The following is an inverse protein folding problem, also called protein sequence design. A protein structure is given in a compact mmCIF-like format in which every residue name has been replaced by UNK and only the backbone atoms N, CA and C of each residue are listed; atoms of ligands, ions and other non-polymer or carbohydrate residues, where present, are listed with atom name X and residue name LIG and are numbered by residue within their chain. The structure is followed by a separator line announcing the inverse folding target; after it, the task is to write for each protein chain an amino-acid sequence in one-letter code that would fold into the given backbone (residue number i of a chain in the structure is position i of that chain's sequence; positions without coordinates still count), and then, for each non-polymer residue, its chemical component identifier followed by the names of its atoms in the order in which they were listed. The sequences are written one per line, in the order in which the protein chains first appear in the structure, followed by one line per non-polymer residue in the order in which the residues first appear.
data_IF_147252123505
#
_entry.id   IF_147252123505
#
_cell.length_a   1.000
_cell.length_b   1.000
_cell.length_c   1.000
_cell.angle_alpha   90.00
_cell.angle_beta   90.00
_cell.angle_gamma   90.00
#
_symmetry.space_group_name_H-M   'P 1'
#
loop_
_entity.id
_entity.type
_entity.pdbx_description
1 polymer ?
#
# COMPACT_ATOMS: atom_id res chain seq x y z
N UNK A 1 -26.72 -68.95 -2.57
CA UNK A 1 -26.30 -67.86 -2.00
C UNK A 1 -28.05 -67.72 -1.29
N UNK A 2 -28.15 -68.36 -0.19
CA UNK A 2 -29.41 -68.22 0.57
C UNK A 2 -30.21 -66.88 0.68
N UNK A 3 -31.42 -66.60 0.48
CA UNK A 3 -32.41 -65.88 0.90
C UNK A 3 -31.91 -65.08 2.25
N UNK A 4 -31.32 -66.07 3.24
CA UNK A 4 -30.95 -65.00 4.51
C UNK A 4 -29.96 -64.14 4.50
N UNK A 5 -28.95 -64.65 3.78
CA UNK A 5 -27.51 -64.37 3.21
C UNK A 5 -27.49 -63.07 2.59
N UNK A 6 -28.67 -63.16 0.80
CA UNK A 6 -28.76 -62.19 0.64
C UNK A 6 -29.54 -61.09 1.19
N UNK A 7 -30.54 -60.68 1.97
CA UNK A 7 -31.01 -59.93 2.60
C UNK A 7 -29.95 -59.45 4.26
N UNK A 8 -29.09 -60.35 4.02
CA UNK A 8 -27.97 -60.04 5.46
C UNK A 8 -26.87 -58.80 4.72
N UNK A 9 -26.43 -59.26 3.67
CA UNK A 9 -25.39 -58.22 3.05
C UNK A 9 -26.43 -57.10 2.30
N UNK A 10 -27.47 -57.19 1.77
CA UNK A 10 -28.47 -55.82 1.57
C UNK A 10 -28.59 -54.72 2.67
N UNK A 11 -29.49 -55.47 3.89
CA UNK A 11 -28.87 -54.69 4.94
C UNK A 11 -28.09 -54.29 5.61
N UNK A 12 -26.71 -54.66 5.25
CA UNK A 12 -25.27 -54.24 5.56
C UNK A 12 -24.80 -53.20 5.12
N UNK A 13 -25.42 -53.36 3.45
CA UNK A 13 -25.01 -52.26 2.75
C UNK A 13 -25.87 -50.72 3.10
N UNK A 14 -27.08 -50.75 3.70
CA UNK A 14 -28.02 -49.81 3.91
C UNK A 14 -27.50 -49.39 5.28
N UNK A 15 -27.20 -49.81 6.12
CA UNK A 15 -26.53 -49.84 7.21
C UNK A 15 -25.49 -49.04 6.39
N UNK A 16 -24.51 -49.36 6.15
CA UNK A 16 -23.41 -48.48 5.65
C UNK A 16 -23.56 -47.41 5.06
N UNK A 17 -24.63 -47.30 3.90
CA UNK A 17 -25.11 -46.35 3.08
C UNK A 17 -25.43 -44.88 4.39
N UNK A 18 -26.47 -45.47 5.46
CA UNK A 18 -27.22 -44.64 6.28
C UNK A 18 -25.54 -44.27 7.09
N UNK A 19 -24.79 -44.62 7.94
CA UNK A 19 -23.88 -44.48 8.47
C UNK A 19 -22.80 -43.41 8.13
N UNK A 20 -22.50 -43.67 6.93
CA UNK A 20 -20.72 -42.82 5.73
C UNK A 20 -21.81 -41.92 4.89
N UNK A 21 -23.28 -41.90 4.87
CA UNK A 21 -23.38 -40.41 4.08
C UNK A 21 -23.83 -39.27 4.63
N UNK A 22 -23.54 -38.77 6.12
CA UNK A 22 -23.88 -38.38 6.91
C UNK A 22 -22.39 -37.12 6.96
N UNK A 23 -21.66 -38.24 7.26
CA UNK A 23 -19.54 -37.55 7.62
C UNK A 23 -19.45 -37.19 6.09
N UNK A 24 -20.29 -38.07 5.11
CA UNK A 24 -19.38 -37.44 3.44
C UNK A 24 -19.98 -36.20 3.21
N UNK A 25 -21.55 -36.35 3.76
CA UNK A 25 -21.67 -34.54 3.24
C UNK A 25 -21.56 -33.71 3.67
N UNK A 26 -21.04 -33.71 5.41
CA UNK A 26 -20.37 -32.62 6.22
C UNK A 26 -19.14 -32.60 5.41
N UNK A 27 -18.65 -33.28 5.07
CA UNK A 27 -17.21 -32.76 4.39
C UNK A 27 -17.31 -32.53 3.18
N UNK A 28 -18.16 -32.74 2.67
CA UNK A 28 -18.34 -32.22 1.39
C UNK A 28 -19.35 -30.43 1.47
N UNK A 29 -19.50 -30.49 2.43
CA UNK A 29 -20.14 -28.81 3.03
C UNK A 29 -18.98 -28.43 3.33
N UNK A 30 -17.86 -28.54 3.82
CA UNK A 30 -16.77 -27.89 4.14
C UNK A 30 -16.41 -28.43 5.87
N UNK A 31 -17.44 -28.84 6.50
CA UNK A 31 -17.64 -29.13 7.81
C UNK A 31 -15.84 -30.04 8.22
N UNK A 32 -15.22 -29.75 9.06
CA UNK A 32 -14.70 -30.64 9.91
C UNK A 32 -14.70 -30.75 11.59
N UNK A 33 -14.12 -31.56 11.96
CA UNK A 33 -14.30 -31.60 13.32
C UNK A 33 -12.48 -31.21 14.19
N UNK A 34 -13.23 -30.22 14.84
CA UNK A 34 -12.45 -29.79 16.20
C UNK A 34 -12.05 -30.93 17.41
N UNK A 35 -10.82 -31.15 17.02
CA UNK A 35 -10.63 -32.28 18.32
C UNK A 35 -10.24 -31.78 20.06
N UNK A 36 -10.24 -30.80 19.44
CA UNK A 36 -9.53 -29.80 20.93
C UNK A 36 -10.83 -29.41 21.45
N UNK A 37 -11.57 -28.29 20.96
CA UNK A 37 -13.10 -28.57 21.86
C UNK A 37 -14.11 -29.31 21.00
N UNK A 38 -13.91 -30.42 20.91
CA UNK A 38 -15.13 -31.21 20.47
C UNK A 38 -16.45 -31.10 19.95
N UNK A 39 -16.24 -29.68 18.55
CA UNK A 39 -17.08 -29.31 18.24
C UNK A 39 -17.32 -29.53 16.58
N UNK A 40 -17.97 -29.99 16.12
CA UNK A 40 -18.21 -29.92 14.36
C UNK A 40 -18.19 -28.32 14.25
N UNK A 41 -17.32 -28.04 13.16
CA UNK A 41 -17.05 -26.43 12.63
C UNK A 41 -17.30 -26.68 11.08
N UNK A 42 -17.35 -25.77 10.55
CA UNK A 42 -16.55 -25.04 9.38
C UNK A 42 -15.75 -24.91 9.21
N UNK A 43 -14.67 -25.39 8.10
CA UNK A 43 -13.67 -24.97 7.70
C UNK A 43 -13.40 -23.11 7.02
N UNK A 44 -12.11 -22.84 7.08
CA UNK A 44 -12.05 -21.74 6.23
C UNK A 44 -10.57 -22.23 5.11
N UNK A 45 -10.32 -21.38 5.16
CA UNK A 45 -8.95 -20.99 3.91
C UNK A 45 -7.72 -19.68 4.48
N UNK A 46 -6.62 -19.92 3.89
CA UNK A 46 -5.57 -18.85 3.45
C UNK A 46 -5.56 -18.87 1.95
N UNK A 47 -5.19 -17.60 1.59
CA UNK A 47 -4.56 -17.50 0.12
C UNK A 47 -3.58 -16.65 0.49
N UNK A 48 -2.01 -17.26 -0.08
CA UNK A 48 -1.06 -16.32 -0.08
C UNK A 48 -0.45 -16.35 -1.53
N UNK A 49 -0.54 -14.60 -1.55
CA UNK A 49 0.55 -14.45 -3.06
C UNK A 49 1.61 -13.99 -2.40
N UNK A 50 3.15 -13.97 -3.43
CA UNK A 50 4.40 -13.38 -2.93
C UNK A 50 4.84 -12.77 -4.31
N UNK A 51 5.41 -11.67 -4.15
CA UNK A 51 6.26 -11.21 -4.88
C UNK A 51 7.66 -11.10 -4.57
N UNK A 52 8.56 -12.12 -5.28
CA UNK A 52 8.66 -12.50 -6.01
C UNK A 52 7.75 -13.91 -5.80
N UNK A 53 7.38 -14.76 -6.53
CA UNK A 53 6.59 -16.12 -6.72
C UNK A 53 7.59 -17.26 -6.06
N UNK A 54 6.76 -18.31 -5.98
CA UNK A 54 7.50 -19.42 -5.73
C UNK A 54 8.19 -19.76 -4.68
N UNK A 55 7.59 -18.98 -3.46
CA UNK A 55 8.30 -18.60 -2.02
C UNK A 55 7.57 -19.62 -1.25
N UNK A 56 8.63 -19.87 -0.28
CA UNK A 56 8.09 -21.50 0.16
C UNK A 56 6.79 -20.95 1.47
N UNK A 57 5.74 -21.46 1.57
CA UNK A 57 5.10 -21.19 2.76
C UNK A 57 5.19 -21.89 4.27
N UNK A 58 5.49 -21.76 4.95
CA UNK A 58 4.66 -22.49 6.11
C UNK A 58 3.43 -21.87 7.33
N UNK A 59 3.09 -23.33 7.72
CA UNK A 59 2.05 -22.78 8.37
C UNK A 59 2.19 -23.40 9.94
N UNK A 60 1.96 -22.71 11.10
CA UNK A 60 2.96 -23.22 12.29
C UNK A 60 3.93 -23.76 12.40
N UNK A 61 4.46 -23.23 12.09
CA UNK A 61 5.83 -24.22 11.39
C UNK A 61 6.23 -25.25 10.13
N UNK A 62 4.89 -25.55 9.81
CA UNK A 62 4.72 -26.69 9.23
C UNK A 62 4.87 -26.20 7.77
N UNK A 63 5.90 -27.05 6.68
CA UNK A 63 6.21 -26.63 5.71
C UNK A 63 4.81 -26.80 4.34
N UNK A 64 4.90 -26.17 3.82
CA UNK A 64 3.69 -26.38 2.83
C UNK A 64 4.20 -26.16 1.39
N UNK A 65 3.49 -26.20 0.52
CA UNK A 65 4.09 -25.53 -0.91
C UNK A 65 4.34 -23.99 -0.69
N UNK A 66 4.48 -23.55 -2.72
CA UNK A 66 5.11 -22.47 -3.01
C UNK A 66 3.74 -21.68 -3.33
N UNK A 67 4.54 -19.82 -3.24
CA UNK A 67 3.15 -19.16 -3.16
C UNK A 67 3.08 -19.30 -5.18
N UNK A 68 1.75 -18.88 -5.83
CA UNK A 68 0.60 -18.38 -4.80
C UNK A 68 -0.18 -19.55 -4.44
N UNK A 69 -0.49 -19.57 -3.44
CA UNK A 69 -1.15 -20.84 -2.92
C UNK A 69 -2.90 -20.94 -2.14
N UNK A 70 -3.71 -21.68 -2.32
CA UNK A 70 -4.71 -21.68 -1.32
C UNK A 70 -4.50 -22.91 -0.22
N UNK A 71 -4.23 -22.81 0.92
CA UNK A 71 -4.49 -23.43 1.74
C UNK A 71 -5.76 -23.57 2.66
N UNK A 72 -6.51 -24.97 1.88
CA UNK A 72 -7.69 -25.14 2.39
C UNK A 72 -8.12 -25.78 3.45
N UNK A 73 -9.14 -25.99 3.87
CA UNK A 73 -9.57 -26.72 5.04
C UNK A 73 -9.33 -26.74 6.51
N UNK A 74 -8.62 -25.36 6.75
CA UNK A 74 -8.35 -24.45 8.06
C UNK A 74 -9.39 -24.53 8.88
N UNK A 75 -8.93 -25.26 10.18
CA UNK A 75 -9.62 -25.21 11.17
C UNK A 75 -9.87 -23.56 11.73
N UNK A 76 -11.40 -23.06 12.08
CA UNK A 76 -11.20 -21.56 12.55
C UNK A 76 -10.40 -21.21 13.65
N UNK A 77 -9.27 -20.37 13.28
CA UNK A 77 -8.22 -20.12 14.10
C UNK A 77 -7.31 -19.50 13.70
N UNK A 78 -6.16 -18.60 14.50
CA UNK A 78 -5.63 -17.69 13.75
C UNK A 78 -4.35 -18.73 13.76
N UNK A 79 -3.31 -18.12 12.50
CA UNK A 79 -2.31 -19.31 12.25
C UNK A 79 -1.13 -18.27 11.63
N UNK A 80 0.25 -18.58 12.36
CA UNK A 80 1.10 -18.29 12.08
C UNK A 80 2.06 -18.42 10.85
N UNK A 81 2.08 -17.61 9.84
CA UNK A 81 2.37 -17.63 8.43
C UNK A 81 4.13 -17.12 8.21
N UNK A 82 4.66 -18.14 7.80
CA UNK A 82 6.15 -17.65 7.15
C UNK A 82 6.29 -18.01 5.97
N UNK A 83 6.10 -17.02 5.06
CA UNK A 83 6.88 -17.03 3.61
C UNK A 83 8.51 -16.32 3.37
N UNK A 84 9.16 -17.26 2.88
CA UNK A 84 10.68 -17.67 2.58
C UNK A 84 10.91 -17.82 1.43
N UNK A 85 11.99 -17.20 0.78
CA UNK A 85 12.87 -17.28 -0.25
C UNK A 85 13.88 -16.89 -0.28
N UNK A 86 15.20 -17.81 -0.68
CA UNK A 86 16.54 -17.89 -0.74
C UNK A 86 16.93 -16.20 -1.24
N UNK A 87 18.16 -15.67 -0.45
CA UNK A 87 18.11 -14.59 -1.15
C UNK A 87 17.23 -13.32 -0.84
N UNK A 88 16.52 -13.71 0.26
CA UNK A 88 15.24 -12.81 0.67
C UNK A 88 14.81 -12.84 1.97
N UNK A 89 14.45 -11.27 2.67
CA UNK A 89 13.71 -10.97 3.59
C UNK A 89 12.59 -12.22 4.12
N UNK A 90 12.31 -12.45 4.95
CA UNK A 90 10.86 -13.54 5.24
C UNK A 90 10.07 -12.38 5.61
N UNK A 91 8.73 -12.90 5.46
CA UNK A 91 7.68 -12.29 5.56
C UNK A 91 6.75 -13.50 6.72
N UNK A 92 6.43 -12.57 7.62
CA UNK A 92 5.82 -13.55 8.71
C UNK A 92 4.83 -12.54 9.42
N UNK A 93 3.51 -13.16 9.68
CA UNK A 93 2.37 -12.94 10.04
C UNK A 93 1.49 -13.79 11.00
N UNK A 94 0.62 -13.78 12.13
CA UNK A 94 -0.43 -14.23 12.03
C UNK A 94 -1.70 -13.63 11.58
N UNK A 95 -2.26 -15.01 10.59
CA UNK A 95 -3.48 -14.44 10.27
C UNK A 95 -4.53 -15.02 10.67
N UNK A 96 -5.57 -15.12 10.77
CA UNK A 96 -6.75 -15.29 11.20
C UNK A 96 -7.60 -16.18 10.27
N UNK A 97 -7.91 -17.42 10.48
CA UNK A 97 -9.10 -18.24 9.50
C UNK A 97 -9.92 -17.90 10.18
N UNK A 98 -11.19 -17.62 9.39
CA UNK A 98 -12.56 -17.84 10.02
C UNK A 98 -13.46 -18.97 9.02
N UNK A 99 -14.46 -19.34 9.63
CA UNK A 99 -15.42 -20.15 8.74
C UNK A 99 -15.94 -19.74 7.81
N UNK A 100 -16.07 -20.84 6.76
CA UNK A 100 -16.32 -20.32 5.46
C UNK A 100 -15.38 -19.11 4.37
N UNK A 101 -14.98 -18.44 5.34
CA UNK A 101 -14.13 -17.24 4.20
C UNK A 101 -12.97 -17.50 4.01
N UNK A 102 -12.07 -17.32 3.29
CA UNK A 102 -10.57 -17.31 2.63
C UNK A 102 -10.04 -16.29 3.19
N UNK A 103 -8.78 -15.68 4.21
CA UNK A 103 -8.25 -15.21 4.50
C UNK A 103 -7.54 -15.01 3.76
N UNK A 104 -6.52 -13.75 2.94
CA UNK A 104 -6.22 -13.61 2.22
C UNK A 104 -4.88 -12.37 2.41
N UNK A 105 -3.69 -12.76 2.05
CA UNK A 105 -2.86 -12.20 1.82
C UNK A 105 -1.78 -11.83 0.45
N UNK A 106 -1.82 -11.15 -0.50
CA UNK A 106 -2.07 -11.12 -1.67
C UNK A 106 -0.68 -10.28 -2.16
N UNK A 107 -0.34 -9.16 -1.00
CA UNK A 107 0.54 -8.16 -1.11
C UNK A 107 2.23 -8.44 -0.40
N UNK A 108 2.35 -9.90 -0.37
CA UNK A 108 3.49 -9.92 0.52
C UNK A 108 4.74 -9.95 -0.73
N UNK A 109 5.63 -8.90 -0.39
CA UNK A 109 6.61 -8.50 -0.94
C UNK A 109 7.67 -8.60 -0.21
N UNK A 110 8.73 -9.73 -1.00
CA UNK A 110 9.96 -10.09 -0.42
C UNK A 110 10.98 -9.10 -0.86
N UNK A 111 11.82 -8.34 0.14
CA UNK A 111 12.54 -7.81 -0.43
C UNK A 111 14.11 -8.64 -0.52
N UNK A 112 14.63 -8.33 -1.20
CA UNK A 112 16.38 -9.11 -1.83
C UNK A 112 16.93 -8.72 -0.47
N UNK A 113 17.44 -9.57 0.64
CA UNK A 113 18.63 -9.12 1.24
C UNK A 113 20.11 -8.55 0.94
N UNK A 114 20.17 -8.89 -0.47
CA UNK A 114 21.57 -7.90 -0.91
C UNK A 114 21.21 -7.50 -2.11
N UNK A 115 21.24 -6.07 -1.77
CA UNK A 115 20.68 -5.01 -3.03
C UNK A 115 22.11 -4.78 -3.58
N UNK A 116 21.84 -4.30 -5.12
CA UNK A 116 23.41 -3.71 -5.38
C UNK A 116 23.12 -2.41 -6.18
N UNK A 117 22.79 -1.48 -5.43
CA UNK A 117 23.05 -0.03 -5.87
C UNK A 117 23.87 0.25 -6.96
N UNK A 118 23.30 0.56 -8.29
CA UNK A 118 24.42 1.25 -9.33
C UNK A 118 24.42 2.76 -9.26
N UNK A 119 25.98 3.24 -8.98
CA UNK A 119 26.10 4.70 -9.14
C UNK A 119 25.91 5.15 -10.64
N UNK A 120 24.86 6.55 -10.76
CA UNK A 120 24.56 7.08 -11.73
C UNK A 120 25.38 8.10 -11.80
N UNK A 121 25.85 9.09 -10.81
CA UNK A 121 26.62 10.51 -11.01
C UNK A 121 27.28 11.03 -9.43
N UNK A 122 28.36 11.40 -9.59
CA UNK A 122 28.52 12.07 -8.60
C UNK A 122 28.43 13.89 -8.39
N UNK A 123 28.44 14.51 -7.26
CA UNK A 123 28.63 16.00 -7.28
C UNK A 123 27.29 16.34 -8.06
N UNK A 124 25.66 15.73 -7.00
CA UNK A 124 24.85 16.26 -7.60
C UNK A 124 24.61 17.28 -7.08
N UNK A 125 23.98 18.35 -7.21
CA UNK A 125 23.48 19.54 -6.41
C UNK A 125 22.03 19.83 -6.31
N UNK A 126 21.12 19.04 -7.43
CA UNK A 126 20.31 19.39 -7.44
C UNK A 126 19.24 17.86 -6.81
N UNK A 127 17.86 18.96 -6.94
CA UNK A 127 16.77 17.32 -6.27
C UNK A 127 16.72 15.90 -7.22
N UNK A 128 16.87 15.06 -7.01
CA UNK A 128 16.64 13.68 -7.82
C UNK A 128 15.31 13.74 -8.93
N UNK A 129 14.39 14.28 -8.55
CA UNK A 129 13.60 14.90 -9.42
C UNK A 129 13.87 15.80 -10.19
N UNK A 130 14.46 16.49 -10.05
CA UNK A 130 15.16 17.83 -10.89
C UNK A 130 16.17 17.54 -11.85
N UNK A 131 17.06 16.03 -10.91
CA UNK A 131 18.14 15.30 -12.06
C UNK A 131 17.39 14.57 -13.07
N UNK A 132 16.30 13.60 -12.93
CA UNK A 132 15.50 12.71 -13.59
C UNK A 132 14.54 13.77 -14.79
N UNK A 133 14.05 15.03 -14.26
CA UNK A 133 13.32 15.92 -15.39
C UNK A 133 13.69 15.99 -16.61
N UNK A 134 13.25 16.01 -17.69
CA UNK A 134 13.69 16.04 -19.20
C UNK A 134 13.85 17.73 -19.26
N UNK A 135 14.67 18.12 -20.55
CA UNK A 135 14.57 19.32 -20.31
C UNK A 135 13.03 20.35 -20.90
N UNK A 136 12.15 19.82 -21.50
CA UNK A 136 11.33 19.89 -21.84
C UNK A 136 9.94 20.62 -20.87
N UNK A 137 10.15 19.30 -20.03
CA UNK A 137 9.20 19.24 -18.84
C UNK A 137 10.64 20.77 -18.14
N UNK A 138 11.32 20.41 -17.85
CA UNK A 138 11.73 22.02 -16.75
C UNK A 138 11.58 22.96 -17.49
N UNK A 139 11.51 23.02 -18.50
CA UNK A 139 10.86 24.55 -19.80
C UNK A 139 9.53 25.11 -19.00
N UNK A 140 9.00 23.92 -18.92
CA UNK A 140 7.13 24.16 -18.65
C UNK A 140 7.20 24.49 -17.54
N UNK A 141 7.66 23.77 -16.47
CA UNK A 141 7.94 24.09 -15.29
C UNK A 141 8.15 25.54 -14.90
N UNK A 142 9.36 25.93 -15.61
CA UNK A 142 9.63 27.41 -15.52
C UNK A 142 8.91 28.47 -16.09
N UNK A 143 8.35 28.15 -17.17
CA UNK A 143 7.54 29.16 -17.46
C UNK A 143 5.88 28.97 -16.80
N UNK A 144 5.76 27.90 -16.09
CA UNK A 144 4.53 28.28 -15.64
C UNK A 144 4.78 28.63 -14.01
N UNK A 145 5.68 28.31 -13.42
CA UNK A 145 6.88 28.78 -12.05
C UNK A 145 6.49 30.71 -12.07
N UNK A 146 6.71 31.09 -13.57
CA UNK A 146 6.68 32.63 -13.47
C UNK A 146 5.52 32.78 -14.03
N UNK A 147 4.73 31.97 -14.22
CA UNK A 147 2.54 33.02 -14.32
C UNK A 147 2.39 32.47 -13.31
N UNK A 148 2.88 31.62 -12.27
CA UNK A 148 1.91 31.25 -11.23
C UNK A 148 2.79 32.01 -9.94
N UNK A 149 3.51 32.66 -10.12
CA UNK A 149 4.50 33.25 -9.24
C UNK A 149 3.97 33.88 -8.43
N UNK A 150 2.74 35.03 -8.15
CA UNK A 150 1.72 35.85 -7.40
C UNK A 150 0.68 34.85 -6.78
N UNK A 151 0.56 33.83 -6.92
CA UNK A 151 -0.38 32.69 -6.26
C UNK A 151 0.26 31.86 -5.07
N UNK A 152 -1.03 31.74 -4.36
CA UNK A 152 -1.21 31.21 -2.82
C UNK A 152 -0.91 29.78 -3.39
N UNK A 153 -0.77 29.25 -4.52
CA UNK A 153 0.00 27.61 -4.29
C UNK A 153 -0.85 27.50 -6.04
N UNK A 154 0.35 26.02 -6.44
CA UNK A 154 0.13 25.77 -7.91
C UNK A 154 0.69 24.44 -8.27
N UNK A 155 0.10 23.82 -9.33
CA UNK A 155 0.16 22.64 -9.99
C UNK A 155 0.15 22.18 -11.23
N UNK A 156 1.29 21.90 -12.21
CA UNK A 156 1.22 21.76 -13.52
C UNK A 156 0.89 20.25 -13.93
N UNK A 157 -0.19 19.72 -14.36
CA UNK A 157 -0.57 18.58 -14.67
C UNK A 157 -0.69 18.13 -16.22
N UNK A 158 -0.18 17.66 -16.86
CA UNK A 158 -0.10 18.00 -18.36
C UNK A 158 -0.65 18.73 -18.66
N UNK A 159 -0.90 19.89 -19.43
CA UNK A 159 -1.40 20.64 -20.06
C UNK A 159 -2.33 21.60 -19.11
N UNK A 160 -2.64 21.38 -18.19
CA UNK A 160 -3.56 22.23 -17.52
C UNK A 160 -2.50 22.53 -16.14
N UNK A 161 -2.61 23.72 -15.56
CA UNK A 161 -2.51 24.74 -14.43
C UNK A 161 -3.43 24.66 -13.69
N UNK A 162 -3.07 23.97 -12.78
CA UNK A 162 -4.19 24.87 -11.27
C UNK A 162 -3.13 25.57 -10.56
N UNK A 163 -4.00 26.71 -10.16
CA UNK A 163 -3.99 27.17 -9.08
C UNK A 163 -4.46 27.88 -8.18
N UNK A 164 -4.32 28.81 -7.33
CA UNK A 164 -4.95 29.52 -6.08
C UNK A 164 -4.23 30.67 -5.96
N UNK A 165 -5.05 32.01 -6.38
CA UNK A 165 -5.09 33.40 -6.08
C UNK A 165 -4.60 33.32 -4.93
N UNK A 166 -3.66 34.38 -4.70
CA UNK A 166 -2.88 34.65 -3.44
C UNK A 166 -4.20 35.15 -2.15
N UNK A 167 -5.18 36.20 -2.85
CA UNK A 167 -5.96 37.19 -2.07
C UNK A 167 -7.15 36.28 -1.73
N UNK A 168 -7.99 34.93 -2.47
CA UNK A 168 -8.59 34.64 -2.28
C UNK A 168 -8.37 33.02 -3.47
N UNK A 169 -7.77 32.32 -2.26
CA UNK A 169 -7.72 30.96 -2.36
C UNK A 169 -8.21 30.22 -3.08
N UNK A 170 -9.61 30.67 -3.93
CA UNK A 170 -10.17 29.16 -4.83
C UNK A 170 -9.43 28.88 -5.98
N UNK A 171 -9.63 26.95 -6.21
CA UNK A 171 -8.73 26.61 -7.19
C UNK A 171 -9.18 27.12 -8.20
N UNK A 172 -8.67 27.48 -9.26
CA UNK A 172 -8.72 27.48 -10.86
C UNK A 172 -7.94 26.54 -11.71
N UNK A 173 -8.63 26.20 -12.67
CA UNK A 173 -7.88 25.41 -13.62
C UNK A 173 -7.96 26.34 -14.99
N UNK A 174 -6.75 26.58 -15.60
CA UNK A 174 -6.31 27.02 -16.92
C UNK A 174 -5.88 26.40 -17.84
N UNK A 175 -5.93 26.77 -19.01
CA UNK A 175 -4.51 26.22 -19.75
C UNK A 175 -3.43 26.73 -20.24
N UNK A 176 -2.36 26.87 -20.75
CA UNK A 176 -1.22 27.22 -21.12
C UNK A 176 -1.06 28.21 -22.09
N UNK A 177 -2.54 28.37 -22.42
CA UNK A 177 -2.71 29.50 -23.34
C UNK A 177 -3.41 30.85 -22.51
N UNK A 178 -3.78 30.40 -21.47
CA UNK A 178 -4.52 31.24 -20.68
C UNK A 178 -5.80 30.94 -21.44
N UNK A 179 -6.36 30.63 -22.24
CA UNK A 179 -7.67 30.88 -22.56
C UNK A 179 -8.90 30.22 -21.86
N UNK A 180 -9.06 29.56 -21.14
CA UNK A 180 -9.70 28.38 -20.56
C UNK A 180 -9.77 29.08 -18.92
N UNK A 181 -10.45 29.12 -18.51
CA UNK A 181 -10.80 29.00 -16.57
C UNK A 181 -11.85 28.65 -16.43
N UNK A 182 -11.26 27.78 -15.93
CA UNK A 182 -12.87 26.78 -14.73
C UNK A 182 -12.28 27.12 -13.57
N UNK A 183 -13.54 27.19 -12.59
CA UNK A 183 -13.79 27.24 -11.42
C UNK A 183 -13.33 26.19 -10.71
N UNK A 184 -12.67 25.55 -10.14
CA UNK A 184 -12.69 24.37 -9.32
C UNK A 184 -13.26 23.61 -8.00
N UNK A 185 -13.02 24.89 -7.24
CA UNK A 185 -13.49 24.41 -5.74
C UNK A 185 -14.68 26.03 -5.37
N UNK A 186 -15.61 25.46 -4.42
CA UNK A 186 -16.48 26.31 -4.43
C UNK A 186 -16.35 27.63 -3.12
N UNK A 187 -15.70 27.01 -2.72
CA UNK A 187 -14.77 27.38 -1.59
C UNK A 187 -13.42 28.05 -1.55
N UNK A 188 -13.20 29.26 -0.80
CA UNK A 188 -11.77 29.44 -0.80
C UNK A 188 -10.69 28.86 0.36
N UNK A 189 -9.54 28.18 0.16
CA UNK A 189 -8.91 27.78 1.30
C UNK A 189 -8.66 29.26 2.67
N UNK A 190 -8.28 28.89 3.59
CA UNK A 190 -7.78 29.76 4.74
C UNK A 190 -6.45 30.84 3.96
N UNK A 191 -6.50 32.10 4.10
CA UNK A 191 -5.19 32.97 3.47
C UNK A 191 -3.66 32.18 3.85
N UNK A 192 -2.59 31.93 2.94
CA UNK A 192 -1.48 30.89 3.12
C UNK A 192 -1.23 30.73 1.96
N UNK A 193 0.20 29.98 1.97
CA UNK A 193 0.73 29.34 0.42
C UNK A 193 0.45 27.67 0.59
N UNK A 194 0.31 27.13 -0.33
CA UNK A 194 -0.24 26.08 -0.34
C UNK A 194 0.78 25.07 -1.64
N UNK A 195 1.32 23.99 -1.18
CA UNK A 195 1.48 22.51 -1.84
C UNK A 195 0.54 22.82 -2.84
N UNK A 196 -0.14 22.19 -3.99
CA UNK A 196 -1.17 21.19 -4.63
C UNK A 196 -1.09 20.01 -4.95
N UNK A 197 -1.56 18.83 -4.69
CA UNK A 197 -1.34 18.03 -5.04
C UNK A 197 -2.49 17.21 -6.25
N UNK A 198 -2.45 16.71 -7.01
CA UNK A 198 -3.18 15.62 -7.83
C UNK A 198 -2.20 15.22 -8.64
N UNK A 199 -2.95 13.80 -9.34
CA UNK A 199 -2.41 12.80 -10.25
C UNK A 199 -3.21 12.93 -11.39
N UNK A 200 -4.50 13.19 -11.44
CA UNK A 200 -5.73 13.17 -12.52
C UNK A 200 -6.61 14.37 -12.58
N UNK A 201 -6.27 15.50 -11.48
CA UNK A 201 -7.04 17.01 -12.00
C UNK A 201 -8.46 16.37 -11.30
N UNK A 202 -8.73 15.59 -10.67
CA UNK A 202 -10.60 15.28 -9.97
C UNK A 202 -10.38 15.13 -8.22
N UNK A 203 -9.06 14.53 -7.70
CA UNK A 203 -8.84 14.43 -6.40
C UNK A 203 -7.69 15.63 -5.89
N UNK A 204 -7.91 16.65 -5.32
CA UNK A 204 -6.98 17.41 -4.79
C UNK A 204 -6.82 17.60 -3.45
N UNK A 205 -5.43 17.96 -2.92
CA UNK A 205 -5.09 17.55 -1.67
C UNK A 205 -4.28 19.39 -1.55
N UNK A 206 -4.34 19.90 -0.49
CA UNK A 206 -3.84 21.31 -0.06
C UNK A 206 -2.90 21.19 0.81
N UNK A 207 -1.96 21.35 0.76
CA UNK A 207 -1.48 21.13 2.41
C UNK A 207 -0.48 22.74 2.54
N UNK A 208 -0.98 23.06 3.49
CA UNK A 208 -0.37 24.83 3.74
C UNK A 208 0.51 24.96 4.54
N UNK A 209 1.80 25.75 3.89
CA UNK A 209 2.88 25.70 4.57
C UNK A 209 2.97 26.07 6.28
N UNK A 210 2.28 26.22 7.04
CA UNK A 210 1.53 25.55 8.02
C UNK A 210 1.41 24.71 8.60
N UNK A 211 1.71 23.65 7.90
CA UNK A 211 1.69 22.53 7.91
C UNK A 211 0.20 21.68 8.22
N UNK A 212 -1.13 22.58 7.63
CA UNK A 212 -2.52 22.03 7.48
C UNK A 212 -2.89 21.37 6.15
N UNK A 213 -3.23 20.25 6.65
CA UNK A 213 -3.69 19.36 5.28
C UNK A 213 -5.30 19.47 4.79
N UNK A 214 -5.53 19.67 3.68
CA UNK A 214 -7.18 19.90 3.01
C UNK A 214 -6.81 18.98 2.23
N UNK A 215 -8.30 18.74 2.36
CA UNK A 215 -8.58 17.07 1.24
C UNK A 215 -10.01 17.76 0.60
N UNK A 216 -9.72 17.93 -0.94
CA UNK A 216 -11.02 18.23 -1.24
C UNK A 216 -12.30 17.53 -1.71
N UNK A 217 -13.80 17.65 -1.19
CA UNK A 217 -14.35 16.57 -1.22
C UNK A 217 -15.51 16.52 -2.84
N UNK A 218 -16.55 16.00 -2.85
CA UNK A 218 -17.43 15.89 -4.14
C UNK A 218 -17.94 17.29 -4.28
N UNK A 219 -18.35 18.18 -3.76
CA UNK A 219 -18.90 19.10 -3.66
C UNK A 219 -17.57 20.42 -4.01
N UNK A 220 -16.37 20.47 -3.96
CA UNK A 220 -15.31 21.12 -4.25
C UNK A 220 -15.35 21.88 -3.04
N UNK A 221 -15.34 21.69 -2.01
CA UNK A 221 -14.79 22.21 -1.11
C UNK A 221 -13.73 21.41 -0.13
N UNK A 222 -12.78 22.74 0.43
CA UNK A 222 -11.67 21.61 0.72
C UNK A 222 -12.07 21.91 2.61
N UNK A 223 -11.99 20.52 2.81
CA UNK A 223 -11.88 19.91 4.32
C UNK A 223 -10.75 19.69 4.91
N UNK A 224 -10.33 20.60 6.44
CA UNK A 224 -9.31 20.25 6.97
C UNK A 224 -8.98 18.76 7.50
N UNK A 225 -8.21 18.02 7.34
CA UNK A 225 -8.26 17.11 7.46
C UNK A 225 -7.03 15.95 8.35
N UNK A 226 -6.04 16.93 8.92
CA UNK A 226 -4.88 17.24 9.47
C UNK A 226 -4.04 18.40 9.32
N UNK A 227 -3.03 18.36 10.81
CA UNK A 227 -2.02 19.28 10.82
C UNK A 227 -0.98 18.89 11.69
N UNK A 228 0.13 19.43 11.39
CA UNK A 228 1.52 19.22 11.42
C UNK A 228 2.15 18.30 10.63
N UNK A 229 1.44 18.63 9.39
CA UNK A 229 1.86 17.51 8.14
C UNK A 229 3.11 17.97 7.63
N UNK A 230 4.08 17.09 7.69
CA UNK A 230 5.75 17.90 6.93
C UNK A 230 5.86 17.59 5.53
N UNK A 231 4.68 16.44 4.59
CA UNK A 231 4.89 16.04 3.46
C UNK A 231 3.71 14.99 2.95
N UNK A 232 3.10 15.07 2.31
CA UNK A 232 1.96 14.30 1.29
C UNK A 232 1.74 13.79 0.37
N UNK A 233 1.58 12.41 -0.13
CA UNK A 233 1.28 12.12 -1.22
C UNK A 233 -0.28 11.18 -1.48
N UNK A 234 -0.28 11.03 -3.07
CA UNK A 234 -1.56 10.06 -3.68
C UNK A 234 -0.80 8.91 -4.08
N UNK A 235 -1.91 7.64 -3.64
CA UNK A 235 -0.70 6.48 -4.40
C UNK A 235 -1.58 6.40 -5.87
N UNK A 236 -0.70 6.07 -6.76
CA UNK A 236 -0.61 6.19 -8.19
C UNK A 236 -2.29 6.39 -8.60
N UNK A 237 -3.21 5.14 -8.19
CA UNK A 237 -4.39 4.91 -8.09
C UNK A 237 -5.53 5.72 -7.58
N UNK A 238 -4.97 6.51 -7.01
CA UNK A 238 -5.86 7.99 -6.37
C UNK A 238 -6.49 7.36 -4.94
N UNK A 239 -6.19 6.22 -4.10
CA UNK A 239 -7.34 5.44 -3.83
C UNK A 239 -6.81 6.00 -1.78
N UNK A 240 -5.56 6.30 -1.70
CA UNK A 240 -5.08 6.44 -0.65
C UNK A 240 -4.18 7.83 -0.38
N UNK A 241 -4.43 8.23 0.78
CA UNK A 241 -3.36 9.41 1.25
C UNK A 241 -2.08 9.13 1.65
N UNK A 242 -0.88 9.28 1.87
CA UNK A 242 0.31 9.38 2.58
C UNK A 242 0.23 10.62 3.00
N UNK A 243 0.42 10.68 4.27
CA UNK A 243 0.90 12.07 5.07
C UNK A 243 2.03 11.96 6.02
N UNK A 244 2.84 12.50 6.45
CA UNK A 244 4.19 12.33 7.22
C UNK A 244 4.20 13.49 8.17
N UNK A 245 4.15 13.19 9.29
CA UNK A 245 4.86 14.45 10.58
C UNK A 245 6.65 14.15 10.78
N UNK A 246 7.02 14.56 11.82
CA UNK A 246 8.44 14.50 12.03
C UNK A 246 8.33 13.30 12.44
N UNK A 247 7.53 12.63 12.82
CA UNK A 247 7.43 11.32 13.44
C UNK A 247 6.61 9.81 13.44
N UNK A 248 5.61 10.06 12.46
CA UNK A 248 4.61 9.31 11.77
C UNK A 248 4.40 9.13 10.80
N UNK A 249 3.91 8.24 10.03
CA UNK A 249 3.74 8.09 8.78
C UNK A 249 1.78 7.41 9.24
N UNK A 250 1.22 8.22 8.25
CA UNK A 250 -0.48 7.84 8.34
C UNK A 250 -1.01 7.85 7.05
N UNK A 251 -1.56 6.92 6.86
CA UNK A 251 -2.56 6.72 5.29
C UNK A 251 -4.14 6.81 5.93
N UNK A 252 -4.41 7.65 4.63
CA UNK A 252 -5.99 7.78 4.45
C UNK A 252 -6.52 7.03 3.83
N UNK A 253 -7.35 6.05 3.81
CA UNK A 253 -8.14 5.32 3.15
C UNK A 253 -8.89 5.93 2.09
N UNK A 254 -8.99 6.47 0.95
CA UNK A 254 -10.28 7.71 0.17
C UNK A 254 -11.26 6.88 -0.20
N UNK A 255 -11.74 5.72 -0.96
CA UNK A 255 -12.54 4.72 -0.57
C UNK A 255 -12.60 3.30 -0.10
N UNK A 256 -13.58 2.62 -0.24
CA UNK A 256 -13.80 1.04 0.23
C UNK A 256 -12.79 0.23 -0.52
N UNK A 257 -12.24 -0.94 0.33
CA UNK A 257 -11.57 -1.95 -0.21
C UNK A 257 -12.48 -3.07 0.23
N UNK A 258 -12.88 -3.68 -0.73
CA UNK A 258 -12.99 -5.42 -0.70
C UNK A 258 -12.66 -6.43 -0.62
N UNK A 259 -11.35 -5.86 -0.59
CA UNK A 259 -10.19 -7.03 -0.76
C UNK A 259 -9.61 -6.68 0.57
N UNK A 260 -8.95 -8.20 1.43
CA UNK A 260 -8.10 -8.25 2.62
C UNK A 260 -7.06 -7.70 2.42
N UNK A 261 -6.32 -6.51 3.87
CA UNK A 261 -7.19 -6.07 4.25
C UNK A 261 -8.66 -5.42 4.26
N UNK A 262 -9.73 -5.22 4.72
CA UNK A 262 -11.03 -4.47 4.76
C UNK A 262 -11.13 -3.25 5.34
N UNK A 263 -11.18 -2.37 4.19
CA UNK A 263 -11.24 -0.70 5.06
C UNK A 263 -12.18 -0.10 4.19
N UNK A 264 -12.86 0.97 5.29
CA UNK A 264 -13.90 1.97 5.11
C UNK A 264 -13.28 3.29 4.43
N UNK A 265 -13.93 4.26 3.89
CA UNK A 265 -13.63 5.62 3.05
C UNK A 265 -13.99 6.01 4.54
N UNK A 266 -12.50 6.98 4.31
CA UNK A 266 -12.40 8.08 5.48
C UNK A 266 -11.77 7.25 6.38
N UNK A 267 -11.18 5.73 6.52
CA UNK A 267 -10.11 5.06 7.49
C UNK A 267 -8.67 5.76 7.50
N UNK A 268 -8.26 5.94 8.72
CA UNK A 268 -6.47 6.48 8.98
C UNK A 268 -6.26 5.61 9.76
N UNK A 269 -4.78 4.97 9.74
CA UNK A 269 -4.30 4.14 10.28
C UNK A 269 -2.35 5.01 10.09
N UNK A 270 -1.57 4.83 11.17
CA UNK A 270 -0.65 4.75 11.89
C UNK A 270 0.29 3.91 11.26
N UNK A 271 1.15 4.05 9.92
CA UNK A 271 1.89 2.99 9.64
C UNK A 271 2.69 2.74 10.37
N UNK A 272 3.40 3.90 10.52
CA UNK A 272 4.73 4.06 11.59
C UNK A 272 5.21 4.75 12.68
N UNK A 273 5.72 4.67 13.52
CA UNK A 273 5.73 5.42 14.89
C UNK A 273 7.55 5.80 15.10
N UNK A 274 8.18 6.41 14.82
CA UNK A 274 9.42 6.65 15.57
C UNK A 274 9.99 7.90 16.87
N UNK A 275 9.68 6.94 17.66
CA UNK A 275 9.65 8.00 19.17
C UNK A 275 11.21 8.95 18.65
N UNK A 276 12.53 8.46 18.62
CA UNK A 276 13.48 8.42 19.08
C UNK A 276 14.52 9.01 17.76
N UNK A 277 13.77 9.17 16.52
CA UNK A 277 14.81 9.40 15.20
C UNK A 277 13.22 10.00 13.96
N UNK A 278 13.61 11.48 13.60
CA UNK A 278 13.09 11.91 12.57
C UNK A 278 12.92 11.01 11.42
N UNK A 279 11.59 11.25 11.10
CA UNK A 279 10.99 10.73 9.38
C UNK A 279 11.45 11.77 8.74
N UNK A 280 12.51 11.67 7.68
CA UNK A 280 13.23 12.91 6.77
C UNK A 280 12.31 13.00 5.75
N UNK A 281 12.12 11.81 5.17
CA UNK A 281 10.98 11.38 3.48
C UNK A 281 10.42 9.75 3.66
N UNK A 282 9.38 10.40 3.63
CA UNK A 282 7.94 8.74 3.11
C UNK A 282 7.11 9.01 2.34
N UNK A 283 7.74 7.82 0.84
CA UNK A 283 6.84 7.52 -0.14
C UNK A 283 6.41 6.56 -0.41
N UNK A 284 5.22 6.48 -1.06
CA UNK A 284 4.62 4.77 -1.38
C UNK A 284 5.44 4.43 -2.74
N UNK A 285 5.16 2.86 -2.12
CA UNK A 285 6.56 2.24 -2.91
C UNK A 285 4.90 1.83 -4.13
N UNK A 286 5.60 1.24 -5.15
CA UNK A 286 4.84 1.12 -6.65
C UNK A 286 3.80 0.42 -6.39
N UNK A 287 3.32 -0.21 -5.55
CA UNK A 287 2.54 -1.68 -5.49
C UNK A 287 1.07 -0.84 -4.72
N UNK A 288 1.32 0.27 -4.32
CA UNK A 288 0.57 0.61 -3.45
C UNK A 288 0.21 0.37 -1.82
N UNK A 289 1.32 -0.31 -1.65
CA UNK A 289 0.31 -1.81 -0.37
C UNK A 289 2.24 -1.57 -0.03
N UNK A 290 2.92 -0.77 -0.19
CA UNK A 290 4.32 -0.77 1.09
C UNK A 290 4.56 0.76 0.63
N UNK A 291 5.18 1.36 1.92
CA UNK A 291 5.66 2.55 1.81
C UNK A 291 7.74 2.50 2.27
N UNK A 292 7.81 3.34 1.77
CA UNK A 292 9.69 3.54 1.57
C UNK A 292 9.57 4.57 2.53
N UNK A 293 10.36 4.77 3.45
CA UNK A 293 10.78 6.04 4.45
C UNK A 293 11.82 5.92 4.98
N UNK A 294 12.85 7.21 5.47
CA UNK A 294 13.69 7.71 5.72
C UNK A 294 14.13 7.96 7.54
N UNK A 295 14.27 6.93 7.99
CA UNK A 295 14.56 7.15 9.42
C UNK A 295 16.17 7.35 9.80
N UNK A 296 16.71 8.52 10.09
CA UNK A 296 18.09 8.46 10.65
C UNK A 296 18.67 8.50 8.59
N UNK A 297 20.00 7.62 9.50
CA UNK A 297 20.57 6.75 8.28
C UNK A 297 20.20 5.60 7.64
N UNK A 298 19.17 5.45 7.43
CA UNK A 298 18.67 4.14 7.35
C UNK A 298 17.04 4.17 6.20
N UNK A 299 17.23 3.79 4.81
CA UNK A 299 16.36 3.76 4.12
C UNK A 299 15.50 2.14 4.23
N UNK A 300 14.12 2.11 4.72
CA UNK A 300 13.57 1.31 5.21
C UNK A 300 12.18 1.25 4.48
N UNK A 301 11.50 -0.42 4.29
CA UNK A 301 10.43 -0.48 3.33
C UNK A 301 9.58 -0.91 4.40
N UNK A 302 7.94 -0.64 4.55
CA UNK A 302 7.04 -1.06 5.66
C UNK A 302 5.80 -1.66 5.01
N UNK A 303 5.26 -2.89 5.05
CA UNK A 303 3.90 -3.03 4.24
C UNK A 303 2.77 -2.45 5.02
N UNK A 304 1.84 -2.13 4.46
CA UNK A 304 0.48 -1.10 5.01
C UNK A 304 -0.07 -2.36 6.12
N UNK A 305 0.01 -3.91 5.41
CA UNK A 305 -0.81 -4.73 6.50
C UNK A 305 -0.65 -4.68 7.34
N UNK A 306 -1.88 -4.20 8.63
CA UNK A 306 -1.95 -4.08 9.89
C UNK A 306 -2.45 -5.15 10.40
N UNK A 307 -2.58 -5.86 9.87
CA UNK A 307 -3.15 -7.42 10.53
C UNK A 307 -1.63 -8.11 11.22
N UNK A 308 -1.70 -8.14 12.66
CA UNK A 308 -1.01 -8.51 13.61
C UNK A 308 -0.01 -7.15 14.07
N UNK A 309 1.27 -7.53 13.51
CA UNK A 309 2.57 -6.97 13.44
C UNK A 309 3.19 -6.58 11.68
N UNK A 310 2.98 -5.49 11.57
CA UNK A 310 4.11 -5.08 10.11
C UNK A 310 5.34 -5.25 9.56
N UNK A 311 5.32 -6.11 8.87
CA UNK A 311 6.64 -6.44 8.37
C UNK A 311 7.63 -4.90 7.57
N UNK A 312 8.49 -4.80 8.18
CA UNK A 312 9.60 -3.39 8.36
C UNK A 312 10.73 -4.03 7.95
N UNK A 313 11.56 -3.85 6.62
CA UNK A 313 12.81 -4.26 6.22
C UNK A 313 13.50 -2.95 6.43
N UNK A 314 14.80 -3.03 6.93
CA UNK A 314 16.39 -2.12 6.67
C UNK A 314 16.59 -2.50 5.04
N UNK A 315 16.32 -1.46 4.35
CA UNK A 315 16.57 -1.82 2.97
C UNK A 315 17.87 -0.92 2.53
N UNK A 316 18.38 -0.32 2.79
CA UNK A 316 19.80 0.44 1.93
C UNK A 316 20.22 1.18 3.31
N UNK A 317 21.23 0.84 4.37
CA UNK A 317 21.82 2.17 5.41
C UNK A 317 22.64 3.42 4.14
N UNK A 318 22.86 4.19 4.43
CA UNK A 318 23.06 5.53 4.02
C UNK A 318 23.16 6.82 4.77
N UNK A 319 24.14 7.96 4.35
CA UNK A 319 23.96 8.85 5.29
C UNK A 319 23.25 9.93 4.82
N UNK A 320 22.23 10.30 5.85
CA UNK A 320 20.83 11.43 5.35
C UNK A 320 20.70 11.20 4.25
N UNK A 321 20.06 9.92 3.41
CA UNK A 321 19.51 9.90 2.21
C UNK A 321 18.46 10.64 1.73
N UNK A 322 18.46 10.87 0.76
CA UNK A 322 16.98 11.38 -0.03
C UNK A 322 16.50 10.23 -0.89
N UNK A 323 15.13 9.99 -1.28
CA UNK A 323 14.79 8.94 -2.07
C UNK A 323 14.36 9.53 -2.82
N UNK A 324 13.74 8.54 -4.36
CA UNK A 324 12.74 8.63 -4.93
C UNK A 324 11.84 7.57 -6.01
N UNK A 325 11.29 7.50 -6.35
CA UNK A 325 10.54 6.35 -7.50
C UNK A 325 10.15 7.00 -8.59
N UNK A 326 10.96 5.99 -9.67
CA UNK A 326 10.44 6.50 -11.01
C UNK A 326 9.37 5.63 -11.46
N UNK A 327 8.50 5.92 -11.45
CA UNK A 327 7.33 5.08 -11.56
C UNK A 327 7.47 4.40 -13.35
N UNK A 328 7.70 5.14 -13.99
CA UNK A 328 8.03 4.75 -15.82
C UNK A 328 8.44 3.96 -15.64
N UNK A 329 10.05 3.94 -15.13
CA UNK A 329 11.38 2.68 -15.30
C UNK A 329 11.29 1.96 -13.88
N UNK A 330 10.22 2.00 -13.32
CA UNK A 330 10.47 1.07 -11.85
C UNK A 330 11.91 1.00 -11.20
N UNK A 331 12.79 2.44 -11.00
CA UNK A 331 13.88 2.45 -10.50
C UNK A 331 13.67 3.45 -9.22
N UNK A 332 14.42 2.77 -8.28
CA UNK A 332 14.23 3.33 -6.78
C UNK A 332 15.41 4.27 -6.54
N UNK A 333 15.68 5.57 -6.71
CA UNK A 333 16.71 6.42 -6.38
C UNK A 333 16.79 6.63 -4.95
N UNK A 334 18.26 6.66 -4.67
CA UNK A 334 18.48 7.56 -3.45
C UNK A 334 19.81 7.65 -3.68
N UNK A 335 19.98 9.83 -2.79
CA UNK A 335 21.00 10.46 -3.08
C UNK A 335 21.76 10.29 -1.57
N UNK A 336 22.43 10.07 -1.39
CA UNK A 336 23.76 10.55 -0.20
C UNK A 336 24.84 11.29 -0.70
N UNK A 337 25.57 12.14 0.20
CA UNK A 337 26.49 12.86 0.44
C UNK A 337 26.72 13.52 -1.35
N UNK A 338 25.97 13.78 -2.00
CA UNK A 338 26.07 14.24 -3.52
C UNK A 338 26.69 12.79 -4.19
N UNK A 339 25.97 11.85 -3.90
CA UNK A 339 25.75 10.69 -5.12
C UNK A 339 24.16 10.01 -5.24
N UNK A 340 24.30 10.02 -6.18
CA UNK A 340 23.03 9.30 -6.96
C UNK A 340 23.06 8.22 -7.30
N UNK A 341 22.32 7.31 -6.81
CA UNK A 341 22.01 6.02 -6.88
C UNK A 341 20.90 5.63 -7.41
N UNK A 342 21.02 3.80 -7.63
CA UNK A 342 19.70 3.70 -8.32
C UNK A 342 19.24 2.07 -8.25
N UNK A 343 18.85 1.48 -8.01
CA UNK A 343 18.33 -0.23 -7.17
C UNK A 343 16.91 -0.16 -8.62
N UNK A 344 17.38 -1.34 -8.88
CA UNK A 344 16.21 -1.81 -9.85
C UNK A 344 15.13 -2.80 -9.39
N UNK A 345 13.43 -2.59 -8.88
CA UNK A 345 13.06 -2.96 -8.10
C UNK A 345 12.58 -3.84 -9.00
N UNK A 346 12.58 -5.30 -8.03
CA UNK A 346 11.16 -6.20 -8.87
C UNK A 346 9.86 -6.22 -8.32
N UNK A 347 9.17 -6.01 -9.47
CA UNK A 347 7.12 -5.79 -9.55
C UNK A 347 6.62 -6.57 -9.65
#
# INVERSE_FOLDING_TARGET
MTRTIRRLIFYGFVLLFIVATPPTILYAMGYSFDWTNKKLVQTGGLYLKSVPSGAQISVNGQPQKTTPRLISRLLPHSYNISVVKDGYHSWQKNLPVEAELVSEARNIFLLPTNVSPELITQNVTSTIADFLSSPGKKTQQQRTAKIASSTAGWLLNGDNLYYLPKNNPVLYRTDLTESIKDQISQEALPLGKYQLITNDGRRFLALSTSGDLYLMNTDGVFEKIASQIEAVQLTSDNKKVLWQTANEITILWLEEFLVQPYRQAGDKETIVRYFNQKISQALFYPDNEHVAFVAGDQIKITELDGRDTRNTIDFISASNPQIYFDEPTSYFYYLTQNELFRVKLEL
#
